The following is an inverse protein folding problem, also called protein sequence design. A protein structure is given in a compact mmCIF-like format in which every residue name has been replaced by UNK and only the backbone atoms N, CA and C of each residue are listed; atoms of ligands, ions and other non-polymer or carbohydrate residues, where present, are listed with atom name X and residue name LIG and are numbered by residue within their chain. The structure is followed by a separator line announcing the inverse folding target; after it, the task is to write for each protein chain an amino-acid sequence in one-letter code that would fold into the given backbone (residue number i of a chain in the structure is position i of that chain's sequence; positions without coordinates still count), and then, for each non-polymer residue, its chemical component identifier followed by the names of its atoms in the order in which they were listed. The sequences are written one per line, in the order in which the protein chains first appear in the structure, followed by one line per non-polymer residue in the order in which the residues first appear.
data_IF_103263702014
#
_entry.id   IF_103263702014
#
_cell.length_a   1.000
_cell.length_b   1.000
_cell.length_c   1.000
_cell.angle_alpha   90.00
_cell.angle_beta   90.00
_cell.angle_gamma   90.00
#
_symmetry.space_group_name_H-M   'P 1'
#
loop_
_entity.id
_entity.type
_entity.pdbx_description
1 polymer ?
#
# COMPACT_ATOMS: atom_id res chain seq x y z
N UNK A 1 21.81 -8.53 17.92
CA UNK A 1 20.88 -8.63 17.16
C UNK A 1 19.56 -8.12 17.19
N UNK A 2 19.76 -7.02 16.09
CA UNK A 2 18.43 -6.14 16.53
C UNK A 2 17.57 -6.62 15.85
N UNK A 3 16.32 -6.68 16.45
CA UNK A 3 14.74 -6.69 16.33
C UNK A 3 14.05 -5.49 15.52
N UNK A 4 14.01 -6.20 14.11
CA UNK A 4 13.85 -5.15 13.10
C UNK A 4 12.31 -5.03 12.94
N UNK A 5 11.42 -5.63 13.61
CA UNK A 5 9.93 -5.57 13.63
C UNK A 5 9.54 -4.34 14.01
N UNK A 6 9.72 -2.93 13.49
CA UNK A 6 8.80 -2.23 13.34
C UNK A 6 9.43 -1.88 12.08
N UNK A 7 8.32 -2.38 10.96
CA UNK A 7 8.10 -2.22 9.52
C UNK A 7 7.41 -0.69 9.49
N UNK A 8 8.41 0.38 9.15
CA UNK A 8 8.06 1.55 9.35
C UNK A 8 7.29 2.18 7.51
N UNK A 9 5.71 1.85 7.98
CA UNK A 9 4.97 2.41 7.40
C UNK A 9 4.95 2.98 6.79
N UNK A 10 5.61 4.36 6.89
CA UNK A 10 5.55 5.62 6.75
C UNK A 10 6.98 5.52 5.51
N UNK A 11 6.96 4.39 5.15
CA UNK A 11 8.56 4.13 3.65
C UNK A 11 8.18 5.64 2.57
N UNK A 12 8.75 6.45 2.72
CA UNK A 12 8.52 7.71 2.84
C UNK A 12 8.48 8.19 1.41
N UNK A 13 7.70 7.09 0.46
CA UNK A 13 7.18 7.47 -1.06
C UNK A 13 5.90 7.05 -1.18
N UNK A 14 4.64 7.87 -0.68
CA UNK A 14 3.32 7.50 -1.01
C UNK A 14 3.58 7.71 -2.80
N UNK A 15 3.04 6.37 -3.16
CA UNK A 15 2.43 6.58 -4.84
C UNK A 15 1.64 7.71 -4.66
N UNK A 16 2.52 8.25 -5.59
CA UNK A 16 1.30 9.85 -6.22
C UNK A 16 0.46 9.67 -7.28
N UNK A 17 -0.64 10.42 -7.58
CA UNK A 17 -1.60 10.36 -8.72
C UNK A 17 -0.91 10.09 -10.15
N UNK A 18 -0.43 10.74 -10.04
CA UNK A 18 1.04 11.05 -11.24
C UNK A 18 1.34 9.04 -11.83
N UNK A 19 1.94 9.01 -10.57
CA UNK A 19 2.37 7.55 -10.79
C UNK A 19 1.08 6.29 -11.01
N UNK A 20 0.68 6.81 -10.39
CA UNK A 20 -0.94 5.35 -10.88
C UNK A 20 -1.51 6.28 -12.36
N UNK A 21 -1.40 7.30 -12.65
CA UNK A 21 -2.06 7.87 -14.11
C UNK A 21 -0.73 7.82 -14.98
N UNK A 22 0.64 6.52 -14.89
CA UNK A 22 1.38 6.54 -15.21
C UNK A 22 1.43 5.16 -16.14
N UNK A 23 0.36 4.67 -15.10
CA UNK A 23 0.37 3.26 -15.56
C UNK A 23 -1.12 3.38 -16.44
N UNK A 24 -0.39 2.93 -17.97
CA UNK A 24 -1.97 2.61 -19.07
C UNK A 24 -2.98 2.04 -18.72
N UNK A 25 -3.56 1.43 -17.40
CA UNK A 25 -4.57 1.04 -17.27
C UNK A 25 -5.79 1.91 -16.21
N UNK A 26 -4.30 3.30 -15.98
CA UNK A 26 -5.35 4.24 -15.15
C UNK A 26 -5.25 5.39 -15.59
N UNK A 27 -4.39 5.46 -16.77
CA UNK A 27 -4.20 7.16 -17.47
C UNK A 27 -5.00 7.67 -18.02
N UNK A 28 -6.39 7.64 -17.73
CA UNK A 28 -7.79 8.29 -18.39
C UNK A 28 -8.43 8.40 -17.04
N UNK A 29 -8.12 8.26 -15.61
CA UNK A 29 -8.57 8.67 -14.48
C UNK A 29 -8.41 9.91 -14.29
N UNK A 30 -9.01 10.60 -13.55
CA UNK A 30 -9.02 12.42 -12.94
C UNK A 30 -8.66 12.37 -11.50
N UNK A 31 -7.77 12.78 -10.77
CA UNK A 31 -7.05 12.82 -10.01
C UNK A 31 -7.71 12.33 -8.75
N UNK A 32 -8.81 12.43 -8.59
CA UNK A 32 -10.05 12.00 -7.64
C UNK A 32 -10.08 10.33 -7.28
N UNK A 33 -9.74 9.78 -8.73
CA UNK A 33 -10.18 8.53 -8.85
C UNK A 33 -8.64 7.64 -8.99
N UNK A 34 -7.19 8.51 -9.28
CA UNK A 34 -6.01 8.31 -9.13
C UNK A 34 -6.06 8.01 -7.75
N UNK A 35 -6.28 8.92 -6.47
CA UNK A 35 -6.35 8.62 -5.22
C UNK A 35 -7.20 7.51 -4.64
N UNK A 36 -8.09 7.41 -5.37
CA UNK A 36 -9.65 5.85 -4.85
C UNK A 36 -8.03 4.80 -4.90
N UNK A 37 -7.40 4.76 -6.36
CA UNK A 37 -6.27 3.86 -6.38
C UNK A 37 -5.66 3.65 -5.19
N UNK A 38 -4.62 4.53 -4.92
CA UNK A 38 -4.26 4.58 -3.58
C UNK A 38 -4.53 4.39 -2.74
N UNK A 39 -5.87 4.81 -1.90
CA UNK A 39 -6.20 4.57 -0.90
C UNK A 39 -6.61 2.80 -1.13
N UNK A 40 -7.02 2.12 -2.05
CA UNK A 40 -7.54 1.03 -2.07
C UNK A 40 -5.77 -0.17 -2.18
N UNK A 41 -4.69 0.26 -2.48
CA UNK A 41 -3.73 -0.41 -2.44
C UNK A 41 -3.44 -0.32 -1.30
N UNK A 42 -3.18 0.83 -0.81
CA UNK A 42 -3.03 1.17 1.05
C UNK A 42 -3.61 -0.12 1.62
N UNK A 43 -5.31 0.04 1.89
CA UNK A 43 -6.12 -1.15 2.42
C UNK A 43 -6.07 -2.49 2.32
N UNK A 44 -5.24 -2.46 0.89
CA UNK A 44 -5.14 -4.27 0.54
C UNK A 44 -3.88 -4.55 1.26
N UNK A 45 -3.01 -3.43 1.49
CA UNK A 45 -1.48 -3.95 1.91
C UNK A 45 -1.70 -4.25 3.48
N UNK A 46 -2.30 -3.31 4.00
CA UNK A 46 -2.75 -3.82 5.27
C UNK A 46 -3.46 -5.03 5.94
N UNK A 47 -4.54 -5.15 4.98
CA UNK A 47 -5.25 -6.75 5.11
C UNK A 47 -4.42 -7.62 5.06
N UNK A 48 -3.56 -7.67 4.06
CA UNK A 48 -2.72 -8.64 3.53
C UNK A 48 -1.58 -8.85 5.12
N UNK A 49 -0.74 -7.53 5.60
CA UNK A 49 0.12 -7.60 6.93
C UNK A 49 -1.03 -7.80 7.78
N UNK A 50 -2.27 -7.75 7.92
CA UNK A 50 -2.76 -8.23 9.19
C UNK A 50 -2.37 -9.95 9.03
N UNK A 51 -3.09 -10.17 8.11
CA UNK A 51 -3.37 -11.63 7.97
C UNK A 51 -2.18 -12.31 7.79
N UNK A 52 -0.97 -11.86 7.42
CA UNK A 52 0.43 -12.57 7.63
C UNK A 52 1.04 -12.42 9.18
N UNK A 53 0.77 -11.17 9.77
CA UNK A 53 0.69 -11.26 11.14
C UNK A 53 -0.13 -12.50 11.65
N UNK A 54 -1.35 -12.28 11.94
CA UNK A 54 -1.94 -12.80 12.59
C UNK A 54 -1.77 -14.52 12.13
N UNK A 55 -1.01 -14.97 11.02
CA UNK A 55 -0.71 -16.59 10.74
C UNK A 55 0.67 -16.59 11.75
N UNK A 56 1.38 -15.84 11.83
CA UNK A 56 2.82 -16.00 12.92
C UNK A 56 2.46 -16.26 14.31
N UNK A 57 1.17 -15.94 14.64
CA UNK A 57 0.79 -15.94 15.95
C UNK A 57 0.17 -17.21 16.55
N UNK A 58 -0.18 -18.13 15.79
CA UNK A 58 -0.74 -19.12 15.58
C UNK A 58 0.61 -20.75 15.26
N UNK A 59 1.20 -20.46 15.45
CA UNK A 59 2.80 -21.31 15.18
C UNK A 59 3.64 -20.78 16.88
#
# INVERSE_FOLDING_TARGET
MADNTHTDWQRSNDITAEEVKACPAFAHFTDEEAQQVIETLITFAKIVYDCCKNQRKTL
#
